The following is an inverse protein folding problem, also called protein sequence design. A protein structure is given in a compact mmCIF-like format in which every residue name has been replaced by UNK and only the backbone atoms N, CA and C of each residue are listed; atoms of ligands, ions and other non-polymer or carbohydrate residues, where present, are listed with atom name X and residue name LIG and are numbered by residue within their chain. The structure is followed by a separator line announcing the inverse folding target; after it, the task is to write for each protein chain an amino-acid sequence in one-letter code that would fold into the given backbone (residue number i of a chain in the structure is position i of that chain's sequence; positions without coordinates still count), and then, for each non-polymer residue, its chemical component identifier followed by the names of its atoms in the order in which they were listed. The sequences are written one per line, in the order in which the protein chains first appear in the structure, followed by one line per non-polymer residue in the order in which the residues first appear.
data_IF_147370099224
#
_entry.id   IF_147370099224
#
_cell.length_a   1.000
_cell.length_b   1.000
_cell.length_c   1.000
_cell.angle_alpha   90.00
_cell.angle_beta   90.00
_cell.angle_gamma   90.00
#
_symmetry.space_group_name_H-M   'P 1'
#
loop_
_entity.id
_entity.type
_entity.pdbx_description
1 polymer ?
#
# COMPACT_ATOMS: atom_id res chain seq x y z
N UNK A 1 -14.25 -8.68 1.28
CA UNK A 1 -14.63 -10.03 0.34
C UNK A 1 -13.72 -10.16 -0.58
N UNK A 2 -13.18 -11.62 -0.12
CA UNK A 2 -11.68 -11.65 -1.28
C UNK A 2 -12.13 -11.97 -2.53
N UNK A 3 -13.35 -11.88 -3.11
CA UNK A 3 -13.73 -12.15 -4.15
C UNK A 3 -13.24 -12.14 -5.36
N UNK A 4 -12.35 -10.62 -5.39
CA UNK A 4 -11.58 -10.28 -6.50
C UNK A 4 -9.88 -10.27 -6.29
N UNK A 5 -9.85 -11.04 -5.09
CA UNK A 5 -8.27 -11.73 -5.01
C UNK A 5 -7.81 -13.06 -4.94
N UNK A 6 -7.14 -13.33 -5.96
CA UNK A 6 -6.58 -14.43 -6.55
C UNK A 6 -5.55 -15.05 -6.05
N UNK A 7 -5.95 -15.85 -4.97
CA UNK A 7 -5.03 -16.37 -4.16
C UNK A 7 -3.61 -17.00 -4.96
N UNK A 8 -3.89 -17.04 -5.95
CA UNK A 8 -2.42 -17.74 -6.81
C UNK A 8 -1.69 -16.57 -7.52
N UNK A 9 -2.00 -15.15 -7.47
CA UNK A 9 -1.13 -13.86 -7.78
C UNK A 9 -0.35 -13.19 -6.08
N UNK A 10 0.80 -12.76 -6.12
CA UNK A 10 1.58 -12.27 -5.41
C UNK A 10 0.26 -10.53 -4.70
N UNK A 11 0.46 -10.32 -4.04
CA UNK A 11 -0.16 -8.86 -3.56
C UNK A 11 0.83 -7.82 -3.43
N UNK A 12 0.25 -7.14 -4.20
CA UNK A 12 0.91 -5.83 -4.24
C UNK A 12 0.37 -4.86 -2.90
N UNK A 13 1.53 -4.15 -2.17
CA UNK A 13 0.85 -3.62 -1.22
C UNK A 13 1.50 -2.04 -1.06
N UNK A 14 1.07 -1.09 -1.04
CA UNK A 14 1.28 0.46 -0.60
C UNK A 14 0.86 0.74 0.73
N UNK A 15 2.48 0.89 1.16
CA UNK A 15 2.71 1.72 2.82
C UNK A 15 2.98 2.75 2.63
N UNK A 16 1.96 3.10 4.11
CA UNK A 16 1.99 4.75 4.35
C UNK A 16 2.55 4.61 5.83
N UNK A 17 4.03 4.50 6.25
CA UNK A 17 4.39 4.59 7.45
C UNK A 17 4.25 6.07 8.36
N UNK A 18 3.46 6.49 9.22
CA UNK A 18 3.59 7.50 9.91
C UNK A 18 3.11 6.94 11.42
N UNK A 19 2.61 8.06 12.18
CA UNK A 19 2.02 8.21 13.56
C UNK A 19 0.72 7.08 13.79
N UNK A 20 0.33 6.72 12.81
CA UNK A 20 -0.47 4.77 12.51
C UNK A 20 0.27 5.01 10.72
N UNK A 21 0.18 3.12 11.09
CA UNK A 21 0.90 2.55 9.83
C UNK A 21 -0.74 2.49 9.05
N UNK A 22 -0.71 3.01 7.78
CA UNK A 22 -1.38 1.55 6.79
C UNK A 22 -1.13 1.47 5.88
N UNK A 23 -1.57 0.36 5.37
CA UNK A 23 -1.51 -0.26 4.32
C UNK A 23 -2.70 -0.90 3.39
N UNK A 24 -2.21 -0.76 1.81
CA UNK A 24 -3.04 -1.11 0.79
C UNK A 24 -2.99 -1.80 0.15
N UNK A 25 -3.77 -2.98 -0.54
CA UNK A 25 -3.21 -3.95 -0.93
C UNK A 25 -4.59 -4.31 -2.19
N UNK A 26 -3.49 -4.50 -3.28
CA UNK A 26 -4.39 -4.54 -4.87
C UNK A 26 -3.82 -5.72 -5.68
N UNK A 27 -3.99 -5.96 -6.32
CA UNK A 27 -3.30 -7.01 -7.68
C UNK A 27 -3.75 -6.28 -9.18
N UNK A 28 -2.88 -6.77 -9.87
CA UNK A 28 -3.10 -6.37 -11.22
C UNK A 28 -3.73 -7.70 -12.13
N UNK A 29 -4.90 -7.25 -12.86
CA UNK A 29 -5.65 -7.90 -13.94
C UNK A 29 -5.78 -7.81 -15.00
N UNK A 30 -5.87 -8.38 -15.98
CA UNK A 30 -6.66 -8.06 -17.47
C UNK A 30 -8.36 -8.48 -17.82
N UNK A 31 -8.89 -7.39 -18.01
CA UNK A 31 -10.66 -7.50 -18.34
C UNK A 31 -10.72 -6.92 -19.67
N UNK A 32 -11.06 -8.33 -20.56
CA UNK A 32 -10.89 -7.38 -22.00
C UNK A 32 -10.11 -7.08 -22.67
N UNK A 33 -8.79 -8.12 -22.28
CA UNK A 33 -7.61 -6.77 -22.90
C UNK A 33 -7.18 -5.45 -22.20
N UNK A 34 -7.38 -4.72 -21.47
CA UNK A 34 -7.39 -3.70 -20.46
C UNK A 34 -6.75 -4.21 -19.12
N UNK A 35 -5.64 -3.27 -18.65
CA UNK A 35 -5.45 -3.78 -17.63
C UNK A 35 -6.06 -2.46 -16.17
N UNK A 36 -6.25 -3.28 -15.10
CA UNK A 36 -7.57 -2.98 -14.06
C UNK A 36 -6.56 -3.60 -12.88
N UNK A 37 -5.95 -2.61 -12.13
CA UNK A 37 -5.75 -2.24 -10.49
C UNK A 37 -6.90 -2.36 -9.55
N UNK A 38 -7.25 -3.84 -9.30
CA UNK A 38 -8.01 -4.11 -7.95
C UNK A 38 -7.42 -3.75 -6.86
N UNK A 39 -8.08 -3.07 -6.24
CA UNK A 39 -7.52 -2.47 -4.41
C UNK A 39 -8.60 -3.39 -3.78
N UNK A 40 -8.57 -4.01 -3.05
CA UNK A 40 -9.34 -4.93 -1.98
C UNK A 40 -9.36 -5.02 -1.09
N UNK A 41 -8.14 -4.32 -0.01
CA UNK A 41 -8.22 -4.35 0.95
C UNK A 41 -7.47 -3.40 1.69
N UNK A 42 -7.79 -1.91 2.37
CA UNK A 42 -7.04 -1.38 3.05
C UNK A 42 -7.31 -1.79 4.77
N UNK A 43 -6.26 -2.02 5.67
CA UNK A 43 -5.65 -2.05 7.00
C UNK A 43 -4.76 -0.65 7.74
N UNK A 44 -5.12 -0.25 8.64
CA UNK A 44 -4.35 0.10 9.43
C UNK A 44 -3.84 -0.50 10.60
N UNK A 45 -3.29 0.71 11.78
CA UNK A 45 -2.48 0.54 13.04
C UNK A 45 -2.38 1.40 13.80
N UNK A 46 -2.20 1.39 14.99
CA UNK A 46 -2.01 2.42 15.21
C UNK A 46 -0.60 2.49 16.73
N UNK A 47 -0.37 3.27 16.79
CA UNK A 47 1.25 2.95 17.97
C UNK A 47 0.69 2.03 19.30
N UNK A 48 1.52 1.31 19.95
CA UNK A 48 3.12 1.83 20.10
C UNK A 48 3.48 0.19 19.69
N UNK A 49 2.75 -0.70 19.12
CA UNK A 49 3.53 -1.91 18.44
C UNK A 49 3.12 -2.20 16.81
N UNK A 50 3.16 -1.20 15.95
CA UNK A 50 2.37 -0.93 14.66
C UNK A 50 3.18 -1.45 13.37
N UNK A 51 4.11 -2.52 13.44
CA UNK A 51 5.05 -3.49 12.83
C UNK A 51 4.58 -4.56 12.88
N UNK A 52 4.61 -5.43 13.82
CA UNK A 52 3.76 -6.13 14.30
C UNK A 52 2.50 -6.48 14.37
N UNK A 53 1.75 -5.06 15.02
CA UNK A 53 0.04 -5.53 14.92
C UNK A 53 -0.34 -5.67 13.38
N UNK A 54 0.06 -4.71 12.40
CA UNK A 54 0.33 -4.49 11.20
C UNK A 54 0.42 -6.43 10.29
N UNK A 55 1.71 -6.80 10.30
CA UNK A 55 1.77 -8.13 10.19
C UNK A 55 0.85 -8.99 10.37
N UNK A 56 0.08 -9.26 11.65
CA UNK A 56 -0.46 -10.14 11.98
C UNK A 56 -1.93 -9.89 11.38
N UNK A 57 -2.23 -8.49 11.33
CA UNK A 57 -3.21 -8.45 10.49
C UNK A 57 -3.40 -8.89 9.26
N UNK A 58 -2.64 -8.61 8.87
CA UNK A 58 -2.03 -9.11 7.25
C UNK A 58 -2.34 -10.66 7.22
N UNK A 59 -1.06 -11.25 8.05
CA UNK A 59 -1.27 -12.60 8.17
C UNK A 59 -2.45 -13.55 8.45
N UNK A 60 -3.52 -12.55 8.88
CA UNK A 60 -4.61 -12.71 9.53
C UNK A 60 -5.40 -13.18 8.35
N UNK A 61 -5.68 -12.07 7.86
CA UNK A 61 -6.65 -11.36 6.54
C UNK A 61 -6.40 -12.83 5.53
N UNK A 62 -5.01 -12.41 4.91
CA UNK A 62 -4.61 -13.24 3.62
C UNK A 62 -4.31 -14.68 4.96
N UNK A 63 -4.85 -15.39 5.49
CA UNK A 63 -3.96 -16.34 5.94
C UNK A 63 -4.30 -17.53 5.41
N UNK A 64 -5.40 -18.26 4.52
CA UNK A 64 -5.69 -18.77 3.34
C UNK A 64 -4.83 -18.63 2.02
N UNK A 65 -4.40 -17.30 1.73
CA UNK A 65 -3.62 -16.87 0.37
C UNK A 65 -2.68 -17.88 0.18
N UNK A 66 -2.21 -18.63 -1.52
CA UNK A 66 -1.58 -19.65 -1.27
C UNK A 66 -0.18 -19.48 -1.89
N UNK A 67 -0.20 -17.92 -2.94
CA UNK A 67 0.74 -17.19 -2.95
C UNK A 67 1.26 -15.96 -1.98
N UNK A 68 2.36 -16.68 -0.92
CA UNK A 68 2.41 -15.40 0.11
C UNK A 68 3.92 -14.84 0.02
N UNK A 69 3.69 -13.90 -1.20
CA UNK A 69 4.67 -13.07 -1.67
C UNK A 69 3.56 -11.73 -1.97
N UNK A 70 4.29 -10.56 -1.13
CA UNK A 70 4.31 -9.24 -1.11
C UNK A 70 5.01 -8.21 -2.23
N UNK A 71 5.14 -7.67 -2.94
CA UNK A 71 5.91 -6.22 -3.46
C UNK A 71 5.11 -5.17 -2.98
N UNK A 72 6.19 -4.57 -2.16
CA UNK A 72 5.85 -3.44 -1.06
C UNK A 72 6.29 -2.27 -1.44
N UNK A 73 5.41 -1.45 -1.64
CA UNK A 73 5.50 -0.23 -2.60
C UNK A 73 5.76 0.74 -1.37
N UNK A 74 5.96 1.86 -1.18
CA UNK A 74 6.10 2.90 0.09
C UNK A 74 6.52 4.09 -0.11
N UNK A 75 6.37 5.28 0.35
CA UNK A 75 6.95 6.72 -0.02
C UNK A 75 8.46 7.19 0.77
N UNK A 76 9.46 7.86 0.21
CA UNK A 76 10.69 8.41 0.96
C UNK A 76 10.64 8.11 2.49
N UNK A 77 9.54 8.68 3.44
CA UNK A 77 9.21 8.52 4.98
C UNK A 77 9.73 6.95 5.14
N UNK A 78 9.27 5.65 4.63
CA UNK A 78 9.31 4.58 4.85
C UNK A 78 10.99 4.17 4.33
N UNK A 79 11.85 4.58 4.20
CA UNK A 79 13.12 4.79 3.98
C UNK A 79 14.06 5.61 5.07
N UNK A 80 13.61 6.35 5.87
CA UNK A 80 13.77 7.37 7.45
C UNK A 80 14.35 6.13 8.11
N UNK A 81 15.21 6.47 8.70
CA UNK A 81 15.77 5.67 9.87
C UNK A 81 15.00 6.45 11.55
N UNK A 82 14.56 5.24 12.24
CA UNK A 82 14.05 5.67 13.02
C UNK A 82 14.61 5.17 14.16
N UNK A 83 14.96 6.24 15.33
CA UNK A 83 15.56 6.03 16.27
C UNK A 83 15.28 4.63 17.39
N UNK A 84 16.40 3.85 17.88
CA UNK A 84 15.73 2.84 18.05
C UNK A 84 14.93 2.54 19.69
N UNK A 85 13.86 2.74 19.17
CA UNK A 85 13.28 2.29 20.68
C UNK A 85 12.70 1.07 20.49
N UNK A 86 12.84 0.34 21.86
CA UNK A 86 12.87 -1.00 22.28
C UNK A 86 13.69 -1.75 21.32
N UNK A 87 14.91 -2.01 21.29
CA UNK A 87 15.85 -2.62 21.36
C UNK A 87 16.10 -3.35 19.84
N UNK A 88 15.32 -2.67 19.20
CA UNK A 88 15.73 -2.82 17.23
C UNK A 88 17.28 -2.18 16.80
N UNK A 89 17.83 -3.10 16.18
CA UNK A 89 19.40 -3.14 15.51
C UNK A 89 18.88 -1.36 15.20
N UNK A 90 19.86 -0.35 15.92
CA UNK A 90 19.90 0.99 15.18
C UNK A 90 20.28 0.94 14.32
N UNK A 91 19.05 1.56 12.70
CA UNK A 91 19.19 1.88 11.76
C UNK A 91 18.42 1.10 10.57
N UNK A 92 17.38 0.30 11.27
CA UNK A 92 16.59 -0.25 10.38
C UNK A 92 15.38 0.99 10.46
N UNK A 93 14.95 0.68 8.94
CA UNK A 93 13.76 1.48 8.22
C UNK A 93 12.29 1.01 8.37
N UNK A 94 10.88 1.30 8.56
CA UNK A 94 9.50 0.79 9.29
C UNK A 94 9.51 0.05 7.69
N UNK A 95 9.75 0.44 6.52
CA UNK A 95 9.44 -1.34 5.44
C UNK A 95 10.53 -1.52 5.62
N UNK A 96 11.99 -1.96 6.16
CA UNK A 96 12.49 -3.43 6.93
C UNK A 96 11.90 -4.30 7.68
N UNK A 97 11.56 -3.70 8.84
CA UNK A 97 11.34 -3.66 10.12
C UNK A 97 10.03 -4.92 9.72
N UNK A 98 8.94 -3.61 8.88
CA UNK A 98 7.47 -4.59 8.56
C UNK A 98 7.67 -5.68 7.66
N UNK A 99 9.21 -6.04 6.70
CA UNK A 99 9.63 -6.88 6.42
C UNK A 99 9.69 -7.83 6.96
N UNK A 100 10.79 -8.09 7.40
CA UNK A 100 11.29 -8.79 8.78
C UNK A 100 10.11 -9.18 9.89
N UNK A 101 9.13 -8.87 10.10
CA UNK A 101 7.69 -9.29 10.95
C UNK A 101 7.21 -10.22 9.96
N UNK A 102 6.72 -9.47 8.67
CA UNK A 102 6.04 -10.70 7.53
C UNK A 102 6.96 -11.98 7.16
N UNK A 103 8.01 -11.63 7.03
CA UNK A 103 8.77 -12.64 6.85
C UNK A 103 9.07 -14.12 7.87
N UNK A 104 9.19 -13.54 9.63
CA UNK A 104 8.84 -14.36 10.08
C UNK A 104 7.35 -15.03 10.41
N UNK A 105 6.51 -14.67 9.54
CA UNK A 105 5.28 -15.44 9.53
C UNK A 105 4.71 -16.06 7.92
N UNK A 106 5.99 -16.15 7.55
CA UNK A 106 6.22 -16.95 5.96
C UNK A 106 5.91 -16.27 5.04
N UNK A 107 6.26 -14.99 5.13
CA UNK A 107 5.74 -14.37 3.83
C UNK A 107 7.07 -13.77 2.73
N UNK A 108 7.13 -13.65 1.29
CA UNK A 108 8.40 -13.71 0.80
C UNK A 108 7.93 -11.90 0.08
N UNK A 109 8.66 -11.14 0.95
CA UNK A 109 8.58 -9.78 0.98
C UNK A 109 9.88 -8.57 0.02
N UNK A 110 9.31 -8.41 -1.31
CA UNK A 110 10.18 -7.65 -1.93
C UNK A 110 10.13 -5.81 -1.91
N UNK A 111 11.12 -5.35 -1.56
CA UNK A 111 11.07 -3.81 -0.93
C UNK A 111 10.88 -3.09 -2.82
N UNK A 112 9.78 -2.34 -3.21
CA UNK A 112 10.01 -1.92 -4.36
C UNK A 112 10.28 -0.34 -4.15
N UNK A 113 10.70 0.18 -3.48
CA UNK A 113 10.89 1.90 -3.27
C UNK A 113 12.51 2.45 -2.38
N UNK A 114 13.15 1.45 -2.48
CA UNK A 114 14.46 1.19 -2.01
C UNK A 114 15.18 2.49 -2.69
N UNK A 115 14.99 2.46 -3.39
CA UNK A 115 16.13 3.38 -4.61
C UNK A 115 15.13 4.78 -5.11
N UNK A 116 13.82 4.89 -4.79
CA UNK A 116 12.65 5.44 -5.34
C UNK A 116 13.48 7.33 -4.83
N UNK A 117 13.40 7.71 -6.48
CA UNK A 117 13.77 9.39 -5.87
C UNK A 117 12.16 9.99 -5.39
N UNK A 118 12.38 11.01 -5.04
CA UNK A 118 11.55 12.23 -4.60
C UNK A 118 10.52 12.50 -5.65
N UNK A 119 9.27 11.94 -5.60
CA UNK A 119 8.09 12.04 -6.63
C UNK A 119 7.63 13.31 -5.83
N UNK A 120 7.36 14.19 -6.34
CA UNK A 120 6.53 16.19 -6.36
C UNK A 120 5.72 15.91 -6.65
N UNK A 121 4.31 16.27 -5.33
CA UNK A 121 2.91 16.16 -5.15
C UNK A 121 2.06 16.90 -6.55
N UNK A 122 2.82 17.73 -7.44
CA UNK A 122 1.92 17.93 -8.56
C UNK A 122 1.98 16.16 -9.30
N UNK A 123 3.45 15.68 -9.17
CA UNK A 123 3.41 14.49 -10.08
C UNK A 123 2.63 13.42 -9.88
N UNK A 124 2.28 13.53 -8.13
CA UNK A 124 1.43 12.50 -7.56
C UNK A 124 -0.11 12.98 -8.64
N UNK A 125 -0.33 13.83 -8.21
CA UNK A 125 -1.59 14.58 -8.66
C UNK A 125 -1.40 14.07 -9.92
N UNK A 126 -0.73 14.81 -10.93
CA UNK A 126 -1.50 14.26 -12.58
C UNK A 126 -0.94 12.92 -12.90
N UNK A 127 0.00 11.96 -11.61
CA UNK A 127 -0.70 10.78 -12.10
C UNK A 127 -2.21 9.85 -11.90
N UNK A 128 -2.69 10.49 -10.56
CA UNK A 128 -3.77 9.93 -9.80
C UNK A 128 -5.02 10.53 -11.01
N UNK A 129 -4.88 12.06 -11.35
CA UNK A 129 -5.81 12.15 -12.27
C UNK A 129 -6.14 11.44 -13.53
N UNK A 130 -4.69 11.47 -13.77
CA UNK A 130 -4.79 10.31 -15.35
C UNK A 130 -5.10 8.93 -14.78
N UNK A 131 -5.09 7.84 -13.73
CA UNK A 131 -5.52 6.80 -13.16
C UNK A 131 -6.97 7.02 -13.29
N UNK A 132 -7.35 8.42 -12.92
CA UNK A 132 -9.05 8.53 -12.23
C UNK A 132 -9.63 8.81 -13.71
N UNK A 133 -9.23 9.14 -14.71
CA UNK A 133 -9.99 9.93 -15.92
C UNK A 133 -10.39 8.56 -17.41
N UNK A 134 -9.30 7.46 -16.79
CA UNK A 134 -9.44 5.99 -17.49
C UNK A 134 -9.32 6.28 -19.16
N UNK A 135 -8.93 7.54 -19.42
CA UNK A 135 -8.72 8.16 -21.01
C UNK A 135 -7.78 6.94 -21.47
N UNK A 136 -6.25 6.54 -21.33
CA UNK A 136 -5.42 5.50 -21.62
C UNK A 136 -5.21 4.47 -21.49
N UNK A 137 -5.42 3.70 -22.97
CA UNK A 137 -5.73 2.34 -22.88
C UNK A 137 -4.36 1.60 -22.22
N UNK A 138 -3.44 2.29 -21.77
CA UNK A 138 -2.68 1.25 -21.33
C UNK A 138 -2.36 1.94 -20.05
N UNK A 139 -2.84 2.75 -19.44
CA UNK A 139 -3.25 3.34 -17.88
C UNK A 139 -4.31 2.29 -17.04
N UNK A 140 -4.02 1.17 -16.43
CA UNK A 140 -4.56 0.45 -16.09
C UNK A 140 -5.89 1.38 -15.42
N UNK A 141 -7.56 0.54 -15.35
CA UNK A 141 -8.31 1.12 -14.91
C UNK A 141 -8.41 0.68 -13.10
N UNK A 142 -8.38 1.96 -12.66
CA UNK A 142 -8.85 1.39 -11.17
C UNK A 142 -10.01 0.72 -10.41
N UNK A 143 -10.23 0.01 -9.66
CA UNK A 143 -11.43 -0.69 -9.21
C UNK A 143 -11.17 -1.02 -7.41
N UNK A 144 -11.91 -0.01 -6.67
CA UNK A 144 -11.68 0.05 -5.61
C UNK A 144 -12.73 -0.86 -5.04
N UNK A 145 -12.42 -1.74 -4.20
CA UNK A 145 -13.69 -2.14 -3.17
C UNK A 145 -14.76 -2.06 -2.24
N UNK A 146 -15.58 -1.44 -2.21
CA UNK A 146 -16.34 -0.27 -1.28
C UNK A 146 -16.25 -0.72 -0.09
N UNK A 147 -16.49 -2.57 0.23
CA UNK A 147 -17.03 -2.72 1.50
C UNK A 147 -15.53 -2.75 2.54
N UNK A 148 -14.56 -3.34 1.60
CA UNK A 148 -13.21 -3.34 2.28
C UNK A 148 -12.32 -2.60 2.34
N UNK A 149 -12.93 -1.38 1.68
CA UNK A 149 -11.50 -0.07 1.77
C UNK A 149 -12.16 1.30 2.09
N UNK A 150 -13.39 1.12 2.99
CA UNK A 150 -14.07 2.50 3.21
C UNK A 150 -13.40 3.78 3.97
N UNK A 151 -12.72 3.21 4.37
CA UNK A 151 -11.07 4.48 5.08
C UNK A 151 -10.80 4.72 3.85
N UNK A 152 -10.10 4.12 3.38
CA UNK A 152 -9.24 4.89 1.95
C UNK A 152 -10.42 5.52 0.94
N UNK A 153 -11.36 4.98 0.65
CA UNK A 153 -12.59 5.74 0.28
C UNK A 153 -12.87 7.05 0.84
N UNK A 154 -12.75 7.31 1.72
CA UNK A 154 -13.54 8.53 3.05
C UNK A 154 -12.24 9.20 2.63
N UNK A 155 -10.90 9.01 3.03
CA UNK A 155 -10.08 9.67 2.51
C UNK A 155 -9.58 10.36 1.40
N UNK A 156 -10.01 9.60 0.23
CA UNK A 156 -9.90 10.17 -1.06
C UNK A 156 -11.51 11.44 -1.40
N UNK A 157 -12.21 10.99 -0.88
CA UNK A 157 -13.15 11.99 -0.71
C UNK A 157 -13.12 13.16 0.03
N UNK A 158 -12.83 12.85 1.05
CA UNK A 158 -12.26 14.64 1.90
C UNK A 158 -10.88 15.07 1.96
N UNK A 159 -10.15 14.46 0.79
CA UNK A 159 -9.05 15.63 0.18
C UNK A 159 -9.03 16.37 0.04
N UNK A 160 -9.00 17.94 0.21
CA UNK A 160 -9.67 19.22 -0.32
C UNK A 160 -8.65 19.31 -1.30
N UNK A 161 -9.65 19.37 -2.84
CA UNK A 161 -8.71 19.94 -4.18
C UNK A 161 -8.13 22.02 -3.33
N UNK A 162 -6.89 21.49 -2.79
CA UNK A 162 -6.17 23.15 -2.84
C UNK A 162 -6.78 24.00 -3.74
N UNK A 163 -7.52 24.95 -3.94
CA UNK A 163 -7.74 25.55 -4.97
C UNK A 163 -6.55 26.57 -4.50
N UNK A 164 -5.68 26.66 -5.95
CA UNK A 164 -4.53 28.07 -5.27
C UNK A 164 -4.98 29.07 -5.57
N UNK A 165 -5.28 30.06 -4.53
CA UNK A 165 -5.65 31.56 -4.50
C UNK A 165 -4.54 32.34 -5.31
N UNK A 166 -4.52 31.81 -6.68
CA UNK A 166 -4.40 32.33 -7.96
C UNK A 166 -5.33 32.51 -9.39
N UNK A 167 -5.91 33.57 -9.17
CA UNK A 167 -7.03 33.60 -9.83
C UNK A 167 -6.43 34.01 -11.76
#
# INVERSE_FOLDING_TARGET
DLKYCNADMPLLMGLDPGNFMSAVFAQEHSEAGTPVMRVFKNMWVITPDEHHALAEKINTFFGTHRRKVIYMYYDRAGNQRKQAFFGNAKGDTDAKILRSELQALGWTVHLMSMDQRTIYHWQHYNLNSRLMAEREKRTPHLRICQNECEELISSMNMSPLKKTDNG
#
